data_IF_907497218813
#
_entry.id   IF_907497218813
#
_cell.length_a   1.000
_cell.length_b   1.000
_cell.length_c   1.000
_cell.angle_alpha   90.00
_cell.angle_beta   90.00
_cell.angle_gamma   90.00
#
_symmetry.space_group_name_H-M   'P 1'
#
loop_
_entity.id
_entity.type
_entity.pdbx_description
1 polymer ?
#
# COMPACT_ATOMS: atom_id res chain seq x y z
N UNK A 1 5.51 -21.64 5.67
CA UNK A 1 5.50 -20.34 5.93
C UNK A 1 5.56 -20.16 7.64
N UNK A 2 6.95 -19.90 8.17
CA UNK A 2 7.39 -20.09 9.28
C UNK A 2 6.61 -18.65 10.00
N UNK A 3 5.64 -18.60 10.81
CA UNK A 3 4.95 -16.82 11.35
C UNK A 3 6.45 -16.43 11.91
N UNK A 4 6.96 -15.45 12.09
CA UNK A 4 7.70 -14.69 12.63
C UNK A 4 7.20 -14.89 14.10
N UNK A 5 7.81 -15.42 15.05
CA UNK A 5 7.47 -16.19 16.16
C UNK A 5 7.33 -14.56 17.03
N UNK A 6 5.97 -14.26 17.55
CA UNK A 6 5.75 -13.04 18.23
C UNK A 6 5.92 -13.29 19.83
N UNK A 7 7.42 -13.14 19.63
CA UNK A 7 8.09 -13.21 20.92
C UNK A 7 7.75 -12.33 22.23
N UNK A 8 7.51 -12.90 23.81
CA UNK A 8 7.13 -12.39 24.62
C UNK A 8 8.28 -11.20 24.94
N UNK A 9 9.19 -11.44 24.61
CA UNK A 9 10.31 -10.83 24.95
C UNK A 9 10.62 -9.78 23.91
N UNK A 10 9.87 -9.47 22.62
CA UNK A 10 10.14 -8.40 21.54
C UNK A 10 8.64 -7.38 21.40
N UNK A 11 7.90 -7.68 21.78
CA UNK A 11 6.14 -7.43 22.04
C UNK A 11 6.14 -5.81 22.55
N UNK A 12 7.06 -5.52 23.50
CA UNK A 12 7.59 -4.36 23.34
C UNK A 12 7.85 -2.99 22.91
N UNK A 13 9.15 -3.48 22.41
CA UNK A 13 10.36 -3.29 21.14
C UNK A 13 9.18 -3.12 19.42
N UNK A 14 8.04 -4.23 19.65
CA UNK A 14 7.21 -4.22 17.97
C UNK A 14 6.45 -3.13 18.37
N UNK A 15 5.53 -3.09 19.69
CA UNK A 15 4.57 -2.46 20.46
C UNK A 15 5.14 -0.72 19.85
N UNK A 16 6.80 -0.16 20.63
CA UNK A 16 7.60 0.99 20.03
C UNK A 16 7.15 1.33 18.83
N UNK A 17 7.34 0.21 18.12
CA UNK A 17 8.39 0.60 16.19
C UNK A 17 6.86 0.68 15.54
N UNK A 18 5.93 -0.27 16.36
CA UNK A 18 4.24 -0.04 15.25
C UNK A 18 3.80 1.40 16.14
N UNK A 19 3.80 1.77 16.85
CA UNK A 19 3.36 3.06 17.39
C UNK A 19 4.02 4.57 16.29
N UNK A 20 5.28 4.55 16.28
CA UNK A 20 6.43 5.51 15.63
C UNK A 20 5.95 5.41 14.15
N UNK A 21 5.74 4.26 13.81
CA UNK A 21 5.44 3.74 12.13
C UNK A 21 4.44 4.41 12.07
N UNK A 22 3.12 3.95 12.92
CA UNK A 22 1.32 4.32 12.64
C UNK A 22 1.61 5.98 12.59
N UNK A 23 1.76 6.70 13.61
CA UNK A 23 2.43 8.12 13.42
C UNK A 23 2.56 8.77 12.48
N UNK A 24 3.85 8.22 11.97
CA UNK A 24 4.73 8.67 10.87
C UNK A 24 3.57 8.08 9.11
N UNK A 25 3.44 6.95 9.40
CA UNK A 25 2.46 7.06 8.20
C UNK A 25 1.25 7.90 8.38
N UNK A 26 0.84 8.56 8.74
CA UNK A 26 -0.38 9.28 8.67
C UNK A 26 -0.02 10.60 7.45
N UNK A 27 0.76 11.80 8.06
CA UNK A 27 1.90 12.56 6.59
C UNK A 27 2.00 11.98 6.02
N UNK A 28 2.57 10.42 5.46
CA UNK A 28 3.79 10.36 4.27
C UNK A 28 2.12 9.77 3.79
N UNK A 29 0.97 8.89 3.94
CA UNK A 29 0.06 8.45 2.96
C UNK A 29 -0.84 9.50 2.59
N UNK A 30 -0.72 10.41 3.20
CA UNK A 30 -1.52 12.10 2.72
C UNK A 30 -0.43 12.47 1.58
N UNK A 31 0.64 12.64 2.18
CA UNK A 31 1.58 13.39 0.72
C UNK A 31 1.68 12.22 -0.73
N UNK A 32 1.65 10.73 -0.23
CA UNK A 32 1.29 10.19 -1.36
C UNK A 32 0.18 10.20 -2.67
N UNK A 33 -0.68 10.53 -1.60
CA UNK A 33 -2.08 10.88 -1.91
C UNK A 33 -1.90 12.37 -3.00
N UNK A 34 -1.27 13.63 -2.07
CA UNK A 34 -1.31 14.92 -2.75
C UNK A 34 -0.26 14.37 -4.21
N UNK A 35 0.51 13.29 -4.07
CA UNK A 35 1.65 13.24 -5.37
C UNK A 35 0.76 12.43 -6.36
N UNK A 36 -0.37 12.20 -6.14
CA UNK A 36 -1.03 11.00 -6.66
C UNK A 36 -1.98 12.53 -7.63
N UNK A 37 -2.22 13.40 -6.85
CA UNK A 37 -3.04 14.63 -7.74
C UNK A 37 -4.65 13.88 -7.22
N UNK A 38 -4.81 13.47 -6.31
CA UNK A 38 -6.24 13.26 -5.28
C UNK A 38 -6.28 13.85 -4.26
N UNK A 39 -7.75 13.48 -2.98
CA UNK A 39 -7.47 14.30 -2.08
C UNK A 39 -6.86 13.43 -1.34
N UNK A 40 -5.67 13.64 -0.50
CA UNK A 40 -4.69 13.46 0.47
C UNK A 40 -5.54 12.22 1.56
N UNK A 41 -6.69 12.54 1.78
CA UNK A 41 -7.32 11.22 2.68
C UNK A 41 -7.42 10.19 2.02
N UNK A 42 -7.45 9.80 0.81
CA UNK A 42 -7.54 8.93 0.19
C UNK A 42 -6.30 7.76 0.02
N UNK A 43 -4.90 8.25 -0.21
CA UNK A 43 -3.83 7.99 0.57
C UNK A 43 -3.65 8.06 1.85
N UNK A 44 -3.94 8.31 2.79
CA UNK A 44 -4.26 8.10 4.09
C UNK A 44 -4.72 6.25 4.37
N UNK A 45 -6.43 6.22 3.44
CA UNK A 45 -7.27 5.11 3.51
C UNK A 45 -6.39 4.44 2.78
N UNK A 46 -5.20 3.91 1.71
CA UNK A 46 -4.80 2.87 1.18
C UNK A 46 -3.52 2.81 1.87
N UNK A 47 -2.78 3.45 2.97
CA UNK A 47 -1.94 2.91 3.86
C UNK A 47 -2.53 2.47 5.35
N UNK A 48 -4.18 2.66 5.84
CA UNK A 48 -4.52 1.96 6.76
C UNK A 48 -4.78 0.79 6.47
N UNK A 49 -5.60 0.46 5.09
CA UNK A 49 -6.36 -0.72 4.42
C UNK A 49 -4.93 -1.67 4.07
N UNK A 50 -3.94 -1.16 3.46
CA UNK A 50 -2.74 -1.73 2.95
C UNK A 50 -1.53 -2.06 3.84
N UNK A 51 -1.78 -1.52 4.81
CA UNK A 51 -0.69 -2.15 6.26
C UNK A 51 -1.29 -3.30 6.79
N UNK A 52 -2.82 -2.91 6.91
CA UNK A 52 -3.43 -3.71 7.98
C UNK A 52 -3.79 -4.96 7.25
N UNK A 53 -4.12 -4.82 5.89
CA UNK A 53 -4.28 -6.25 5.17
C UNK A 53 -2.91 -6.75 4.85
N UNK A 54 -2.14 -6.41 4.71
CA UNK A 54 -0.69 -7.09 4.48
C UNK A 54 -0.21 -7.55 5.54
N UNK A 55 -0.38 -6.80 6.97
CA UNK A 55 -0.14 -7.64 7.96
C UNK A 55 0.26 -9.05 8.20
N UNK A 56 -1.51 -9.53 7.11
CA UNK A 56 -2.03 -10.76 7.29
C UNK A 56 -1.02 -12.12 5.99
N UNK A 57 -0.82 -10.76 5.40
CA UNK A 57 -0.23 -11.58 3.58
C UNK A 57 0.52 -11.52 3.13
N UNK A 58 1.59 -10.92 4.31
CA UNK A 58 3.29 -10.77 4.16
C UNK A 58 4.30 -12.13 4.23
N UNK A 59 5.06 -12.38 3.88
CA UNK A 59 5.89 -13.47 4.19
C UNK A 59 7.20 -12.94 4.97
N UNK A 60 7.40 -11.26 4.91
CA UNK A 60 8.30 -10.82 5.74
C UNK A 60 7.81 -10.44 7.03
N UNK A 61 8.38 -10.38 8.25
CA UNK A 61 8.12 -9.65 10.15
C UNK A 61 8.43 -7.86 9.93
N UNK A 62 9.37 -7.63 8.93
CA UNK A 62 10.17 -6.43 8.86
C UNK A 62 9.32 -5.31 8.09
N UNK A 63 8.71 -6.14 6.86
CA UNK A 63 8.09 -5.29 5.61
C UNK A 63 6.72 -4.44 5.77
N UNK A 64 7.04 -2.95 5.55
CA UNK A 64 5.74 -1.96 5.93
C UNK A 64 5.66 -1.99 4.57
N UNK A 65 3.91 -1.54 4.18
CA UNK A 65 3.76 -1.86 2.88
C UNK A 65 2.93 -0.27 3.21
N UNK A 66 3.60 0.66 1.86
CA UNK A 66 3.24 1.64 1.91
C UNK A 66 3.53 2.15 0.03
N UNK A 67 2.57 3.46 0.20
CA UNK A 67 3.16 3.78 -1.47
C UNK A 67 4.26 4.35 -1.64
N UNK A 68 4.84 4.42 -3.17
CA UNK A 68 6.04 4.76 -3.78
C UNK A 68 5.78 6.01 -4.00
N UNK A 69 6.32 7.09 -4.46
CA UNK A 69 6.71 8.27 -5.22
C UNK A 69 6.46 7.82 -6.91
N UNK A 70 6.86 6.82 -7.11
CA UNK A 70 6.67 6.39 -8.71
C UNK A 70 5.05 5.82 -8.53
N UNK A 71 4.26 4.71 -7.50
CA UNK A 71 3.27 4.79 -7.98
C UNK A 71 2.40 5.44 -7.80
N UNK A 72 2.56 6.70 -6.90
CA UNK A 72 1.81 8.24 -6.91
C UNK A 72 1.70 8.87 -8.35
N UNK A 73 2.78 8.90 -8.85
CA UNK A 73 3.02 9.58 -10.31
C UNK A 73 2.21 8.41 -11.39
N UNK A 74 2.33 7.45 -10.78
CA UNK A 74 1.28 6.62 -12.26
C UNK A 74 0.19 7.17 -12.10
N UNK A 75 -0.22 6.66 -10.80
CA UNK A 75 -1.96 7.23 -10.64
C UNK A 75 -2.15 8.29 -10.86
N UNK A 76 -1.12 9.49 -10.74
CA UNK A 76 -1.24 10.93 -11.06
C UNK A 76 -1.23 11.06 -13.11
N UNK A 77 -1.29 10.26 -13.69
CA UNK A 77 -1.16 10.16 -15.14
C UNK A 77 -2.00 9.64 -15.93
N UNK A 78 -3.32 8.93 -15.03
CA UNK A 78 -4.37 8.66 -15.50
C UNK A 78 -5.41 9.91 -15.44
N UNK A 79 -5.65 10.21 -16.20
CA UNK A 79 -6.72 11.66 -16.27
C UNK A 79 -8.13 11.51 -16.22
N UNK A 80 -8.54 10.11 -15.72
CA UNK A 80 -9.57 9.63 -14.95
C UNK A 80 -9.94 9.98 -13.73
N UNK A 81 -8.70 9.86 -13.00
CA UNK A 81 -8.45 10.24 -11.63
C UNK A 81 -8.60 11.51 -11.15
N UNK A 82 -8.17 12.41 -12.48
CA UNK A 82 -8.45 14.18 -11.94
C UNK A 82 -9.21 15.02 -12.49
N UNK A 83 -9.75 14.54 -14.02
CA UNK A 83 -10.79 15.51 -14.83
C UNK A 83 -12.04 14.28 -15.17
N UNK A 84 -12.21 13.71 -14.67
CA UNK A 84 -13.22 12.72 -15.01
C UNK A 84 -14.63 14.07 -14.15
N UNK A 85 -15.96 13.34 -14.48
CA UNK A 85 -17.04 13.81 -14.00
C UNK A 85 -17.55 13.32 -12.33
N UNK A 86 -16.53 11.90 -12.25
CA UNK A 86 -16.39 11.60 -10.77
C UNK A 86 -15.18 10.75 -11.13
N UNK A 87 -14.41 11.71 -10.60
CA UNK A 87 -12.95 10.90 -10.52
C UNK A 87 -12.56 10.03 -9.41
N UNK A 88 -13.27 10.31 -8.16
CA UNK A 88 -13.14 9.33 -7.05
C UNK A 88 -13.36 7.92 -7.53
N UNK A 89 -14.45 8.03 -8.13
CA UNK A 89 -15.31 6.22 -8.92
C UNK A 89 -14.30 5.56 -9.72
N UNK A 90 -13.42 6.62 -10.53
CA UNK A 90 -12.41 5.96 -11.54
C UNK A 90 -10.81 5.56 -10.42
N UNK A 91 -10.48 6.62 -9.94
CA UNK A 91 -10.00 5.90 -8.33
C UNK A 91 -10.03 4.62 -7.79
N UNK A 92 -11.31 4.71 -7.10
CA UNK A 92 -11.70 3.42 -7.02
C UNK A 92 -11.41 2.23 -8.31
N UNK A 93 -12.01 2.46 -9.11
CA UNK A 93 -12.26 1.34 -10.64
C UNK A 93 -10.46 1.05 -10.65
N UNK A 94 -9.62 2.26 -10.81
CA UNK A 94 -8.72 1.79 -10.99
C UNK A 94 -7.69 1.01 -10.13
N UNK A 95 -8.16 1.28 -8.85
CA UNK A 95 -7.50 0.33 -7.45
C UNK A 95 -7.64 -0.83 -7.22
N UNK A 96 -9.02 -1.31 -7.75
CA UNK A 96 -9.96 -2.87 -7.98
C UNK A 96 -9.38 -2.95 -9.09
N UNK A 97 -9.04 -2.81 -9.92
CA UNK A 97 -8.61 -3.09 -11.50
C UNK A 97 -6.88 -3.97 -10.94
N UNK A 98 -6.53 -2.99 -10.35
CA UNK A 98 -4.58 -2.92 -10.23
C UNK A 98 -4.91 -3.88 -9.53
N UNK A 99 -5.57 -4.42 -8.18
CA UNK A 99 -5.82 -5.41 -7.42
C UNK A 99 -6.06 -6.90 -8.00
N UNK A 100 -7.03 -6.86 -8.90
CA UNK A 100 -7.65 -8.09 -9.54
C UNK A 100 -6.32 -8.17 -10.26
N UNK A 101 -5.79 -7.48 -11.06
CA UNK A 101 -4.07 -7.45 -11.58
C UNK A 101 -2.90 -8.11 -11.05
N UNK A 102 -2.81 -7.93 -10.27
CA UNK A 102 -1.56 -8.07 -8.96
C UNK A 102 -2.26 -9.78 -8.40
N UNK A 103 -3.34 -10.13 -8.02
CA UNK A 103 -3.48 -11.57 -7.76
C UNK A 103 -3.81 -12.04 -8.67
N UNK A 104 -4.02 -11.96 -10.34
CA UNK A 104 -3.83 -12.70 -10.84
C UNK A 104 -2.37 -13.36 -11.39
N UNK A 105 -1.34 -12.33 -11.63
CA UNK A 105 -0.10 -12.14 -11.47
C UNK A 105 0.67 -13.42 -10.62
N UNK A 106 -0.15 -12.67 -9.13
CA UNK A 106 0.14 -13.55 -8.16
C UNK A 106 0.04 -15.62 -8.00
N UNK A 107 -1.46 -15.42 -8.77
CA UNK A 107 -1.21 -16.93 -9.31
C UNK A 107 -0.77 -17.22 -10.21
N UNK A 108 -0.43 -17.09 -11.18
CA UNK A 108 0.74 -16.83 -12.11
C UNK A 108 2.36 -17.35 -12.19
N UNK A 109 2.38 -17.02 -10.40
CA UNK A 109 3.76 -16.79 -10.22
C UNK A 109 4.88 -16.15 -10.65
N UNK A 110 3.99 -15.26 -11.27
CA UNK A 110 4.97 -13.99 -11.79
C UNK A 110 5.73 -13.41 -11.42
N UNK A 111 5.69 -13.25 -9.73
CA UNK A 111 6.80 -12.51 -8.91
C UNK A 111 8.33 -13.16 -9.32
N UNK A 112 8.80 -14.66 -9.45
CA UNK A 112 10.00 -15.11 -10.08
C UNK A 112 10.37 -13.84 -10.77
N UNK A 113 9.49 -13.59 -12.10
CA UNK A 113 9.92 -12.93 -13.36
C UNK A 113 10.64 -11.29 -12.77
N UNK A 114 10.21 -11.05 -11.41
CA UNK A 114 10.54 -9.69 -11.10
C UNK A 114 12.19 -9.77 -10.29
N UNK A 115 12.27 -10.87 -10.07
CA UNK A 115 13.67 -10.94 -8.97
C UNK A 115 14.60 -10.47 -9.73
N UNK A 116 14.94 -10.99 -11.41
CA UNK A 116 15.57 -10.17 -12.26
C UNK A 116 15.90 -9.12 -12.86
N UNK A 117 15.03 -7.88 -12.11
CA UNK A 117 15.06 -6.49 -12.09
C UNK A 117 15.66 -6.15 -11.00
#
# INVERSE_FOLDING_TARGET
>A
MKLPSINRDTIGEDLSAGLVLGIQSVPDGMAAGLLALVNPIYGLYAYMTGVFSGAFFTSSAFMSIQATSAMALIVASVPQVTQSTSPNSSLFALALLTGVLMLAAGFLKLGTLVRFV
#
